data_IF_855487130353
#
_entry.id   IF_855487130353
#
_cell.length_a   1.000
_cell.length_b   1.000
_cell.length_c   1.000
_cell.angle_alpha   90.00
_cell.angle_beta   90.00
_cell.angle_gamma   90.00
#
_symmetry.space_group_name_H-M   'P 1'
#
loop_
_entity.id
_entity.type
_entity.pdbx_description
1 polymer ?
#
# COMPACT_ATOMS: atom_id res chain seq x y z
N UNK A 1 -14.50 -25.11 16.37
CA UNK A 1 -14.23 -24.38 15.05
C UNK A 1 -12.73 -24.49 14.69
N UNK A 2 -12.39 -25.04 13.84
CA UNK A 2 -10.83 -25.20 13.40
C UNK A 2 -10.56 -24.17 13.14
N UNK A 3 -8.91 -24.24 12.62
CA UNK A 3 -8.38 -22.87 12.62
C UNK A 3 -8.71 -22.15 11.12
N UNK A 4 -9.24 -23.38 9.97
CA UNK A 4 -9.46 -22.65 8.51
C UNK A 4 -11.14 -22.01 8.97
N UNK A 5 -12.04 -22.66 9.99
CA UNK A 5 -13.12 -22.14 9.53
C UNK A 5 -13.09 -21.05 10.71
N UNK A 6 -11.58 -20.35 11.97
CA UNK A 6 -11.96 -19.36 12.17
C UNK A 6 -11.33 -18.30 11.18
N UNK A 7 -10.92 -18.33 10.52
CA UNK A 7 -10.49 -17.44 9.46
C UNK A 7 -11.19 -16.89 8.82
N UNK A 8 -12.07 -18.52 7.81
CA UNK A 8 -13.31 -17.85 7.18
C UNK A 8 -14.39 -16.92 8.06
N UNK A 9 -14.73 -17.17 9.11
CA UNK A 9 -15.52 -16.74 9.91
C UNK A 9 -15.18 -15.12 10.26
N UNK A 10 -14.16 -14.43 10.78
CA UNK A 10 -13.10 -13.25 10.77
C UNK A 10 -13.42 -12.87 9.38
N UNK A 11 -12.91 -13.65 8.08
CA UNK A 11 -13.03 -12.48 6.99
C UNK A 11 -14.75 -12.79 6.19
N UNK A 12 -15.78 -13.47 6.52
CA UNK A 12 -17.26 -12.87 6.85
C UNK A 12 -17.87 -11.90 7.43
N UNK A 13 -17.07 -11.32 8.96
CA UNK A 13 -17.27 -10.53 9.33
C UNK A 13 -16.72 -9.53 8.87
N UNK A 14 -15.84 -9.30 8.18
CA UNK A 14 -15.33 -8.14 7.31
C UNK A 14 -16.12 -8.20 5.93
N UNK A 15 -17.10 -8.67 5.93
CA UNK A 15 -17.59 -8.64 4.69
C UNK A 15 -17.06 -9.82 3.31
N UNK A 16 -16.50 -10.18 3.48
CA UNK A 16 -15.92 -11.66 2.91
C UNK A 16 -14.68 -11.31 2.34
N UNK A 17 -13.95 -10.45 2.58
CA UNK A 17 -12.50 -10.03 2.32
C UNK A 17 -11.38 -9.65 3.61
N UNK A 18 -10.12 -9.32 3.31
CA UNK A 18 -9.42 -8.72 4.38
C UNK A 18 -7.75 -8.98 3.97
N UNK A 19 -7.50 -7.70 3.95
CA UNK A 19 -5.72 -7.63 4.63
C UNK A 19 -5.51 -9.32 5.23
N UNK A 20 -3.91 -9.25 4.98
CA UNK A 20 -3.69 -10.19 6.16
C UNK A 20 -3.31 -9.14 7.23
N UNK A 21 -2.94 -8.31 7.68
CA UNK A 21 -3.16 -7.30 8.49
C UNK A 21 -4.54 -7.35 10.03
N UNK A 22 -5.26 -7.01 8.40
CA UNK A 22 -6.52 -6.76 9.18
C UNK A 22 -7.20 -8.47 9.83
N UNK A 23 -6.70 -9.46 9.08
CA UNK A 23 -6.98 -10.80 9.59
C UNK A 23 -6.67 -10.77 11.01
N UNK A 24 -5.38 -10.80 10.97
CA UNK A 24 -4.73 -10.71 12.54
C UNK A 24 -5.39 -10.07 13.51
N UNK A 25 -5.71 -8.76 13.16
CA UNK A 25 -6.32 -8.31 14.37
C UNK A 25 -7.98 -9.14 14.74
N UNK A 26 -8.56 -9.82 13.66
CA UNK A 26 -9.92 -10.46 13.80
C UNK A 26 -9.79 -11.69 14.48
N UNK A 27 -8.59 -12.51 13.89
CA UNK A 27 -8.65 -13.90 14.56
C UNK A 27 -8.18 -14.28 15.66
N UNK A 28 -8.83 -14.63 16.88
CA UNK A 28 -8.67 -15.16 17.82
C UNK A 28 -7.57 -16.17 17.40
N UNK A 29 -6.82 -16.24 18.36
CA UNK A 29 -5.44 -17.26 18.29
C UNK A 29 -5.22 -17.89 19.58
N UNK A 30 -6.06 -17.47 20.82
CA UNK A 30 -6.22 -18.29 22.29
C UNK A 30 -5.60 -19.56 22.08
N UNK A 31 -6.41 -20.50 21.28
CA UNK A 31 -6.54 -21.80 21.24
C UNK A 31 -5.30 -22.33 20.19
N UNK A 32 -4.65 -21.13 19.53
CA UNK A 32 -3.96 -22.28 18.68
C UNK A 32 -2.30 -22.56 18.97
N UNK A 33 -2.24 -23.62 19.00
CA UNK A 33 -0.65 -24.37 19.74
C UNK A 33 0.53 -24.14 18.59
N UNK A 34 0.25 -23.06 18.01
CA UNK A 34 1.28 -22.48 17.07
C UNK A 34 2.06 -21.45 17.46
N UNK A 35 3.50 -21.48 17.54
CA UNK A 35 4.57 -20.42 17.77
C UNK A 35 4.26 -18.90 17.09
N UNK A 36 3.62 -19.08 15.45
CA UNK A 36 3.55 -18.19 14.38
C UNK A 36 2.06 -18.37 14.10
N UNK A 37 0.96 -17.71 14.90
CA UNK A 37 0.02 -18.04 14.32
C UNK A 37 -0.25 -17.47 12.69
N UNK A 38 0.19 -15.95 12.81
CA UNK A 38 0.46 -15.52 11.54
C UNK A 38 0.63 -16.05 10.24
N UNK A 39 1.56 -16.79 9.97
CA UNK A 39 1.83 -17.81 9.11
C UNK A 39 0.90 -19.12 9.24
N UNK A 40 0.45 -19.40 9.76
CA UNK A 40 -0.75 -20.04 9.67
C UNK A 40 -1.60 -19.79 9.07
N UNK A 41 -2.09 -18.24 9.22
CA UNK A 41 -3.40 -17.72 8.65
C UNK A 41 -2.97 -17.27 7.14
N UNK A 42 -1.57 -17.62 7.04
CA UNK A 42 -0.96 -17.28 5.57
C UNK A 42 -1.15 -18.15 4.43
N UNK A 43 -1.01 -19.40 5.03
CA UNK A 43 -0.58 -20.76 4.44
C UNK A 43 -2.05 -21.09 4.31
N UNK A 44 -3.22 -20.85 5.65
CA UNK A 44 -4.53 -21.21 5.45
C UNK A 44 -5.44 -20.77 4.06
N UNK A 45 -4.91 -19.24 4.38
CA UNK A 45 -5.32 -17.74 3.08
C UNK A 45 -5.12 -18.79 1.48
N UNK A 46 -4.08 -18.89 1.48
CA UNK A 46 -3.03 -19.35 0.30
C UNK A 46 -3.22 -20.34 -0.68
N UNK A 47 -3.29 -21.76 0.35
CA UNK A 47 -3.30 -23.25 -0.07
C UNK A 47 -4.97 -23.63 -0.19
N UNK A 48 -5.82 -22.99 0.40
CA UNK A 48 -7.42 -23.41 0.45
C UNK A 48 -7.98 -22.93 -0.94
N UNK A 49 -8.88 -23.78 -1.31
CA UNK A 49 -9.79 -22.96 -1.93
C UNK A 49 -10.91 -22.04 -2.08
N UNK A 50 -11.52 -21.92 -0.75
CA UNK A 50 -11.42 -20.97 -0.65
C UNK A 50 -11.62 -19.91 -0.50
N UNK A 51 -10.52 -19.17 -0.38
CA UNK A 51 -10.21 -18.24 -1.05
C UNK A 51 -9.36 -17.77 -2.27
N UNK A 52 -9.56 -16.71 -2.51
CA UNK A 52 -8.99 -16.21 -4.29
C UNK A 52 -8.28 -14.86 -3.56
N UNK A 53 -6.85 -14.60 -4.81
CA UNK A 53 -6.65 -13.41 -4.33
C UNK A 53 -6.76 -12.45 -5.07
N UNK A 54 -7.40 -10.89 -4.33
CA UNK A 54 -7.51 -9.76 -5.13
C UNK A 54 -6.82 -9.22 -5.53
N UNK A 55 -5.77 -8.81 -4.95
CA UNK A 55 -4.54 -8.39 -5.08
C UNK A 55 -3.71 -8.54 -4.23
N UNK A 56 -2.07 -7.83 -4.38
CA UNK A 56 -0.79 -8.60 -3.71
C UNK A 56 -1.21 -8.28 -2.04
N UNK A 57 -1.63 -8.95 -1.01
CA UNK A 57 -1.53 -8.66 0.25
C UNK A 57 -3.64 -8.76 0.23
N UNK A 58 -3.98 -8.74 -0.58
CA UNK A 58 -5.66 -8.66 -0.29
C UNK A 58 -6.48 -10.05 -0.91
N UNK A 59 -6.99 -10.68 0.03
CA UNK A 59 -7.92 -12.03 -0.58
C UNK A 59 -9.30 -11.98 0.14
N UNK A 60 -10.12 -12.77 -0.17
CA UNK A 60 -11.34 -12.90 -0.42
C UNK A 60 -11.85 -14.46 -0.32
N UNK A 61 -12.91 -14.77 0.34
CA UNK A 61 -13.68 -15.71 0.02
C UNK A 61 -14.71 -16.12 -1.63
N UNK A 62 -14.31 -17.69 -1.66
CA UNK A 62 -14.77 -17.54 -3.02
C UNK A 62 -16.09 -17.28 -3.50
N UNK A 63 -17.02 -17.90 -2.44
CA UNK A 63 -18.15 -17.76 -2.12
C UNK A 63 -18.66 -16.45 -2.48
N UNK A 64 -17.67 -15.49 -1.92
CA UNK A 64 -18.22 -14.12 -1.93
C UNK A 64 -17.29 -13.05 -3.05
N UNK A 65 -17.30 -13.85 -4.51
CA UNK A 65 -16.26 -13.45 -5.10
C UNK A 65 -17.01 -12.46 -5.84
N UNK A 66 -18.25 -12.62 -6.18
CA UNK A 66 -19.06 -11.49 -7.51
C UNK A 66 -19.17 -10.61 -6.12
N UNK A 67 -19.99 -10.70 -5.44
CA UNK A 67 -20.05 -9.23 -4.23
C UNK A 67 -18.45 -8.14 -4.07
N UNK A 68 -17.53 -9.18 -3.45
CA UNK A 68 -16.38 -8.16 -3.42
C UNK A 68 -15.38 -7.94 -4.80
N UNK A 69 -16.20 -8.23 -6.01
CA UNK A 69 -15.34 -8.21 -7.61
C UNK A 69 -16.10 -6.96 -7.72
N UNK A 70 -17.72 -6.83 -7.15
CA UNK A 70 -18.66 -5.43 -7.75
C UNK A 70 -18.38 -4.28 -6.81
N UNK A 71 -17.70 -4.91 -5.54
CA UNK A 71 -17.91 -3.93 -4.47
C UNK A 71 -16.69 -2.67 -4.87
N UNK A 72 -15.08 -3.36 -5.22
CA UNK A 72 -14.60 -3.09 -5.87
C UNK A 72 -14.71 -2.22 -7.21
N UNK A 73 -15.10 -2.67 -7.74
CA UNK A 73 -15.42 -1.57 -9.05
C UNK A 73 -14.35 -2.41 -10.07
N UNK A 74 -13.71 -3.91 -10.02
CA UNK A 74 -13.30 -5.15 -10.64
C UNK A 74 -14.38 -5.70 -11.81
N UNK A 75 -15.31 -5.63 -11.26
CA UNK A 75 -15.49 -6.97 -11.99
C UNK A 75 -16.89 -6.53 -13.66
N UNK A 76 -16.51 -7.12 -14.45
CA UNK A 76 -16.90 -6.84 -16.17
C UNK A 76 -16.51 -4.88 -16.67
N UNK A 77 -15.20 -4.86 -15.71
CA UNK A 77 -14.80 -3.13 -15.83
C UNK A 77 -13.70 -3.41 -16.57
N UNK A 78 -13.35 -1.49 -17.14
CA UNK A 78 -12.38 -1.69 -18.10
C UNK A 78 -11.02 -2.09 -17.65
N UNK A 79 -9.51 -2.35 -17.96
CA UNK A 79 -8.48 -2.42 -17.56
C UNK A 79 -8.08 -0.67 -16.55
N UNK A 80 -8.69 0.39 -17.25
CA UNK A 80 -8.48 1.56 -16.33
C UNK A 80 -8.93 1.50 -14.99
N UNK A 81 -10.14 0.72 -14.80
CA UNK A 81 -11.13 1.04 -13.57
C UNK A 81 -9.91 0.42 -12.51
N UNK A 82 -9.34 -1.20 -13.08
CA UNK A 82 -8.86 -2.25 -12.49
C UNK A 82 -7.36 -1.74 -12.41
N UNK A 83 -6.87 -0.56 -12.59
CA UNK A 83 -5.76 0.21 -12.57
C UNK A 83 -6.21 0.92 -11.39
N UNK A 84 -7.39 2.06 -11.53
CA UNK A 84 -7.47 2.95 -10.43
C UNK A 84 -7.46 2.23 -9.03
N UNK A 85 -8.35 0.79 -9.08
CA UNK A 85 -8.31 0.15 -7.44
C UNK A 85 -7.20 0.13 -7.62
N UNK A 86 -6.36 -0.63 -8.26
CA UNK A 86 -4.78 -0.76 -7.54
C UNK A 86 -4.28 -0.08 -7.16
N UNK A 87 -4.04 1.73 -8.17
CA UNK A 87 -3.36 2.39 -7.59
C UNK A 87 -4.15 3.11 -5.86
N UNK A 88 -4.90 3.49 -5.90
CA UNK A 88 -5.87 3.55 -5.11
C UNK A 88 -5.29 2.47 -3.40
N UNK A 89 -5.96 1.40 -3.83
CA UNK A 89 -5.29 0.16 -2.90
C UNK A 89 -3.68 0.50 -1.98
N UNK A 90 -2.53 0.64 -3.06
CA UNK A 90 -1.53 0.90 -2.66
C UNK A 90 -1.10 1.95 -2.21
N UNK A 91 -1.91 3.19 -2.61
CA UNK A 91 -1.55 4.37 -1.83
C UNK A 91 -2.21 4.01 -0.06
N UNK A 92 -3.23 3.38 -0.15
CA UNK A 92 -3.59 2.90 1.14
C UNK A 92 -3.14 2.41 2.16
N UNK A 93 -2.26 1.09 1.68
CA UNK A 93 -0.97 0.40 1.91
C UNK A 93 -0.01 1.42 2.42
N UNK A 94 0.33 2.45 1.90
CA UNK A 94 1.49 3.25 2.26
C UNK A 94 0.87 3.86 3.13
N UNK A 95 -0.05 4.59 3.14
CA UNK A 95 -0.64 5.39 4.39
C UNK A 95 -0.55 4.79 5.69
N UNK A 96 -1.39 3.56 5.32
CA UNK A 96 -1.25 2.57 6.90
C UNK A 96 0.17 1.72 7.17
N UNK A 97 1.08 1.74 6.40
CA UNK A 97 2.24 1.52 6.75
C UNK A 97 3.23 3.01 7.78
N UNK A 98 2.64 4.20 6.75
CA UNK A 98 3.60 5.33 7.11
C UNK A 98 3.16 5.89 8.86
N UNK A 99 1.61 5.55 8.92
CA UNK A 99 1.41 6.09 10.12
C UNK A 99 1.58 4.86 10.92
N UNK A 100 1.69 3.66 10.92
CA UNK A 100 2.41 2.31 11.87
C UNK A 100 3.77 2.72 12.00
N UNK A 101 4.29 3.36 11.21
CA UNK A 101 5.98 3.39 11.58
C UNK A 101 5.93 4.99 12.37
N UNK A 102 4.92 5.55 12.89
CA UNK A 102 4.65 6.85 13.57
C UNK A 102 5.29 8.15 12.42
N UNK A 103 5.00 8.23 11.41
CA UNK A 103 5.24 9.10 9.82
C UNK A 103 4.27 9.88 9.56
N UNK A 104 3.99 11.24 9.35
CA UNK A 104 2.79 11.96 9.50
C UNK A 104 2.73 11.45 7.71
N UNK A 105 1.60 11.53 7.28
CA UNK A 105 1.28 10.65 5.59
C UNK A 105 0.26 12.09 4.86
N UNK A 106 0.59 12.11 4.24
CA UNK A 106 -0.24 13.31 3.20
C UNK A 106 -0.87 12.36 1.62
N UNK A 107 -1.41 12.57 1.39
CA UNK A 107 -2.48 12.04 -0.08
C UNK A 107 -2.79 13.16 -1.08
N UNK A 108 -2.33 13.60 -2.02
CA UNK A 108 -2.78 14.57 -3.25
C UNK A 108 -4.30 14.78 -3.26
N UNK A 109 -4.78 16.25 -2.89
CA UNK A 109 -5.65 16.40 -2.71
C UNK A 109 -6.98 15.74 -3.73
N UNK A 110 -6.09 15.63 -4.99
CA UNK A 110 -6.93 14.41 -6.00
C UNK A 110 -7.73 12.99 -5.33
N UNK A 111 -6.97 12.69 -5.17
CA UNK A 111 -6.92 11.39 -4.48
C UNK A 111 -7.35 11.20 -3.01
N UNK A 112 -7.56 12.13 -2.33
CA UNK A 112 -8.30 11.94 -1.03
C UNK A 112 -9.56 11.45 -1.18
N UNK A 113 -10.94 11.59 -2.12
CA UNK A 113 -11.40 10.98 -2.06
C UNK A 113 -11.78 9.50 -2.62
N UNK A 114 -10.49 9.21 -3.14
CA UNK A 114 -10.60 8.09 -3.64
C UNK A 114 -10.29 6.36 -2.50
N UNK A 115 -10.92 5.56 -2.91
CA UNK A 115 -11.20 4.64 -1.39
C UNK A 115 -10.17 3.96 -1.10
N UNK A 116 -9.45 3.19 0.00
CA UNK A 116 -8.80 2.17 0.09
C UNK A 116 -10.03 1.23 0.77
N UNK A 117 -10.16 0.05 -0.10
CA UNK A 117 -11.17 -0.68 -0.08
C UNK A 117 -12.61 0.26 0.54
N UNK A 118 -13.06 0.11 1.27
CA UNK A 118 -13.97 1.52 1.69
C UNK A 118 -14.15 2.08 2.44
N UNK A 119 -12.62 2.55 2.69
CA UNK A 119 -12.23 3.99 3.53
C UNK A 119 -11.46 5.14 2.53
N UNK A 120 -12.38 6.44 2.28
CA UNK A 120 -11.50 7.28 1.61
C UNK A 120 -10.02 7.54 2.20
N UNK A 121 -9.12 7.47 0.99
CA UNK A 121 -7.48 7.79 1.84
C UNK A 121 -7.44 9.09 2.31
N UNK A 122 -7.99 9.83 2.07
CA UNK A 122 -7.82 11.71 2.95
C UNK A 122 -8.38 11.43 4.67
N UNK A 123 -9.24 10.62 4.93
CA UNK A 123 -9.50 9.76 6.03
C UNK A 123 -8.36 9.10 6.52
N UNK A 124 -7.55 8.74 6.23
CA UNK A 124 -6.49 7.70 6.48
C UNK A 124 -5.12 8.50 6.90
N UNK A 125 -5.25 9.54 5.94
CA UNK A 125 -3.56 10.52 5.87
C UNK A 125 -3.56 11.00 6.67
N UNK A 126 -2.60 11.12 7.82
CA UNK A 126 -2.69 12.07 8.89
C UNK A 126 -2.62 13.49 8.35
N UNK A 127 -2.24 14.07 7.51
CA UNK A 127 -2.37 15.29 7.07
C UNK A 127 -3.56 15.74 6.37
N UNK A 128 -4.19 16.97 6.57
CA UNK A 128 -4.89 17.44 5.42
C UNK A 128 -4.29 18.15 4.49
N UNK A 129 -3.38 18.73 4.77
CA UNK A 129 -2.17 19.96 4.04
C UNK A 129 -1.01 19.13 4.27
N UNK A 130 -0.43 19.13 3.41
CA UNK A 130 1.02 19.01 3.15
C UNK A 130 1.62 20.09 4.22
N UNK A 131 2.88 20.09 4.89
CA UNK A 131 3.66 20.67 5.44
C UNK A 131 4.03 21.80 4.29
N UNK A 132 4.81 23.29 4.70
CA UNK A 132 4.78 23.77 4.58
C UNK A 132 6.86 24.21 4.20
N UNK A 133 7.29 23.26 4.10
CA UNK A 133 8.66 22.54 4.69
C UNK A 133 9.83 23.22 3.35
N UNK A 134 9.06 24.30 2.29
CA UNK A 134 10.01 24.77 1.88
C UNK A 134 8.96 25.84 0.62
N UNK A 135 9.94 26.57 -0.57
CA UNK A 135 9.39 27.23 -1.75
C UNK A 135 8.45 27.03 -1.80
N UNK A 136 6.93 27.53 -2.35
CA UNK A 136 5.62 27.19 -2.89
C UNK A 136 6.08 26.71 -4.43
N UNK A 137 6.79 26.93 -4.93
CA UNK A 137 7.27 26.12 -6.20
C UNK A 137 7.98 24.42 -6.82
N UNK A 138 8.55 24.97 -5.13
CA UNK A 138 8.65 23.49 -5.37
C UNK A 138 8.07 22.20 -3.86
N UNK A 139 6.90 23.14 -3.90
CA UNK A 139 6.19 22.53 -2.86
C UNK A 139 4.85 21.71 -3.31
N UNK A 140 4.88 22.66 -4.85
CA UNK A 140 3.56 22.45 -5.62
C UNK A 140 3.87 20.89 -6.48
N UNK A 141 5.06 20.74 -6.63
CA UNK A 141 5.84 19.54 -7.27
C UNK A 141 5.54 17.95 -6.06
N UNK A 142 6.04 18.18 -4.38
CA UNK A 142 5.73 17.53 -3.53
C UNK A 142 4.17 17.10 -3.41
N UNK A 143 3.24 18.17 -3.75
CA UNK A 143 1.81 17.80 -3.28
C UNK A 143 1.33 17.10 -4.61
N UNK A 144 1.90 16.69 -5.55
CA UNK A 144 1.50 16.27 -6.99
C UNK A 144 1.77 14.22 -6.61
N UNK A 145 2.59 14.39 -5.60
CA UNK A 145 3.26 12.69 -5.65
C UNK A 145 1.91 11.74 -4.49
N UNK A 146 1.82 10.80 -5.17
CA UNK A 146 0.88 10.00 -5.00
C UNK A 146 0.85 9.68 -2.94
N UNK A 147 1.64 9.34 -2.49
CA UNK A 147 2.08 9.39 -1.32
C UNK A 147 3.36 10.49 -0.96
N UNK A 148 3.47 10.69 0.39
CA UNK A 148 4.32 11.47 0.63
C UNK A 148 4.33 11.26 2.37
N UNK A 149 5.37 10.42 3.00
CA UNK A 149 5.89 10.35 4.31
C UNK A 149 6.81 11.30 5.02
N UNK A 150 6.10 11.87 6.18
CA UNK A 150 7.34 13.08 7.07
C UNK A 150 7.30 12.56 8.42
N UNK A 151 8.86 13.13 8.58
CA UNK A 151 9.16 12.78 9.81
C UNK A 151 8.59 13.52 11.19
N UNK A 152 8.81 13.12 12.21
CA UNK A 152 8.80 14.41 13.09
C UNK A 152 9.26 15.72 13.60
N UNK A 153 10.20 16.29 12.64
CA UNK A 153 10.44 17.52 12.21
C UNK A 153 9.53 17.99 11.12
N UNK A 154 8.87 17.22 10.49
CA UNK A 154 7.71 17.47 9.59
C UNK A 154 8.27 17.97 8.63
N UNK A 155 9.80 17.14 8.18
CA UNK A 155 10.45 17.09 7.04
C UNK A 155 9.99 15.92 6.03
N UNK A 156 10.54 15.73 4.88
CA UNK A 156 9.80 14.57 4.20
C UNK A 156 11.16 13.62 4.54
N UNK A 157 10.39 12.30 4.61
CA UNK A 157 10.91 11.44 4.75
C UNK A 157 11.13 10.17 4.02
N UNK A 158 9.97 10.09 2.63
CA UNK A 158 9.93 9.19 1.91
C UNK A 158 8.33 9.55 0.73
N UNK A 159 9.21 9.87 -0.48
CA UNK A 159 7.63 10.17 -1.44
C UNK A 159 7.85 9.06 -2.08
N UNK A 160 6.54 8.46 -2.72
CA UNK A 160 5.70 7.46 -3.04
C UNK A 160 5.20 7.70 -4.27
N UNK A 161 5.34 7.26 -5.56
CA UNK A 161 4.55 6.99 -7.20
C UNK A 161 3.78 5.52 -7.24
N UNK A 162 2.95 5.34 -7.44
CA UNK A 162 2.12 4.39 -7.62
C UNK A 162 1.74 4.37 -9.01
N UNK A 163 2.42 3.05 -10.31
CA UNK A 163 2.82 3.39 -11.35
C UNK A 163 2.66 2.02 -11.80
N UNK A 164 1.34 1.93 -12.01
CA UNK A 164 0.29 0.86 -13.13
C UNK A 164 0.65 1.05 -14.43
N UNK A 165 -0.03 2.19 -14.59
CA UNK A 165 0.14 2.56 -16.72
C UNK A 165 0.62 3.79 -17.07
N UNK A 166 1.28 4.37 -16.15
CA UNK A 166 1.41 6.11 -16.12
C UNK A 166 3.62 5.82 -16.39
N UNK A 167 3.44 6.93 -16.95
CA UNK A 167 5.01 7.19 -17.18
C UNK A 167 5.78 7.18 -15.95
N UNK A 168 6.73 6.63 -15.78
CA UNK A 168 7.81 5.97 -14.89
C UNK A 168 8.89 7.13 -14.95
N UNK A 169 9.48 7.37 -16.37
CA UNK A 169 9.76 9.24 -16.38
C UNK A 169 9.27 10.13 -15.70
N UNK A 170 8.09 10.50 -15.90
CA UNK A 170 7.31 11.56 -15.29
C UNK A 170 7.40 11.58 -13.73
N UNK A 171 7.84 10.53 -12.95
CA UNK A 171 7.39 10.09 -11.26
C UNK A 171 8.96 10.03 -11.42
N UNK A 172 9.53 10.25 -12.08
CA UNK A 172 11.34 10.34 -11.97
C UNK A 172 11.88 11.77 -12.12
N UNK A 173 11.29 12.85 -12.80
CA UNK A 173 11.20 14.15 -12.98
C UNK A 173 10.36 14.53 -12.10
N UNK A 174 9.38 14.36 -11.22
CA UNK A 174 9.36 14.48 -10.15
C UNK A 174 10.14 14.40 -8.97
N UNK A 175 11.06 13.42 -8.89
CA UNK A 175 11.92 12.96 -7.82
C UNK A 175 13.19 13.72 -7.86
N UNK A 176 13.55 14.24 -9.39
CA UNK A 176 14.44 14.58 -9.52
C UNK A 176 14.47 16.08 -9.51
N UNK A 177 13.12 16.86 -9.48
CA UNK A 177 12.77 18.34 -9.37
C UNK A 177 12.61 18.62 -7.37
N UNK A 178 12.70 17.23 -6.71
CA UNK A 178 12.60 17.59 -5.39
C UNK A 178 13.92 16.47 -4.72
N UNK A 179 15.06 16.64 -5.51
CA UNK A 179 16.37 15.96 -5.03
C UNK A 179 16.94 16.57 -3.93
N UNK A 180 16.79 17.74 -3.35
CA UNK A 180 17.85 18.65 -2.70
C UNK A 180 16.93 18.10 -1.09
N UNK A 181 16.32 17.21 -1.16
CA UNK A 181 15.45 16.85 0.34
C UNK A 181 16.45 15.19 0.47
N UNK A 182 16.71 15.08 1.91
CA UNK A 182 17.42 13.64 1.87
C UNK A 182 15.91 12.74 2.15
N UNK A 183 15.57 12.32 1.69
CA UNK A 183 14.60 11.72 1.56
C UNK A 183 14.48 10.58 0.63
N UNK A 184 13.68 9.35 1.21
CA UNK A 184 13.75 7.98 -0.09
C UNK A 184 12.47 8.37 -1.12
N UNK A 185 12.97 7.65 -2.47
CA UNK A 185 12.07 7.72 -3.47
C UNK A 185 11.70 6.62 -3.76
N UNK A 186 10.76 5.83 -4.16
CA UNK A 186 9.96 4.92 -4.68
C UNK A 186 9.07 4.98 -5.31
N UNK A 187 9.32 4.31 -6.42
CA UNK A 187 8.64 3.85 -7.83
C UNK A 187 7.83 2.12 -7.33
N UNK A 188 6.32 2.21 -7.39
CA UNK A 188 5.44 1.10 -6.46
C UNK A 188 4.53 0.69 -7.60
N UNK A 189 4.61 -0.73 -8.10
CA UNK A 189 4.66 -0.79 -9.70
C UNK A 189 4.48 -2.13 -9.86
N UNK A 190 3.75 -2.95 -10.43
CA UNK A 190 4.18 -4.42 -10.91
C UNK A 190 5.54 -4.38 -11.28
N UNK A 191 5.51 -5.64 -10.89
CA UNK A 191 7.23 -6.79 -10.83
C UNK A 191 7.68 -6.49 -12.29
N UNK A 192 6.51 -6.75 -13.45
CA UNK A 192 6.90 -6.64 -15.10
C UNK A 192 7.41 -5.54 -15.33
N UNK A 193 7.43 -4.47 -14.73
CA UNK A 193 7.67 -2.82 -15.16
C UNK A 193 8.96 -2.45 -14.55
N UNK A 194 9.75 -3.79 -13.63
CA UNK A 194 11.28 -3.31 -13.06
C UNK A 194 12.64 -3.05 -14.07
N UNK A 195 12.02 -3.67 -15.27
CA UNK A 195 13.11 -3.44 -16.55
C UNK A 195 12.85 -1.86 -17.04
N UNK A 196 11.84 -1.39 -17.22
CA UNK A 196 11.47 0.04 -17.55
C UNK A 196 11.69 0.41 -17.18
N UNK A 197 11.77 0.57 -15.11
CA UNK A 197 12.09 1.41 -14.29
C UNK A 197 13.52 1.56 -14.72
N UNK A 198 14.65 0.33 -14.74
CA UNK A 198 15.83 0.51 -14.84
C UNK A 198 16.14 0.90 -15.57
N UNK A 199 16.25 0.90 -17.06
CA UNK A 199 16.31 1.60 -18.17
C UNK A 199 16.02 3.36 -18.27
N UNK A 200 14.82 3.60 -17.72
CA UNK A 200 14.70 5.34 -17.45
C UNK A 200 15.13 5.45 -16.39
N UNK A 201 15.98 5.24 -15.11
CA UNK A 201 16.54 5.40 -14.19
C UNK A 201 18.07 5.67 -14.73
N UNK A 202 18.38 4.43 -15.79
CA UNK A 202 19.62 4.59 -16.09
C UNK A 202 20.18 5.65 -17.04
N UNK A 203 19.08 6.82 -17.43
CA UNK A 203 19.37 8.06 -18.19
C UNK A 203 20.37 9.11 -17.67
N UNK A 204 20.91 9.25 -18.27
CA UNK A 204 22.09 10.89 -17.72
C UNK A 204 21.75 11.61 -16.80
N UNK A 205 20.31 12.22 -16.86
CA UNK A 205 19.46 12.99 -16.59
C UNK A 205 19.15 12.80 -14.68
N UNK A 206 19.17 11.56 -14.55
CA UNK A 206 18.27 11.07 -13.25
C UNK A 206 20.10 10.55 -12.41
N UNK A 207 20.75 10.62 -13.16
CA UNK A 207 22.50 10.31 -12.32
C UNK A 207 22.19 11.35 -11.09
N UNK A 208 21.96 12.04 -10.82
CA UNK A 208 21.55 13.14 -9.16
C UNK A 208 20.65 12.10 -8.39
N UNK A 209 19.99 11.55 -8.70
CA UNK A 209 18.50 10.75 -7.91
C UNK A 209 18.80 9.04 -7.93
N UNK A 210 19.88 8.39 -8.66
CA UNK A 210 19.92 7.13 -8.83
C UNK A 210 19.84 6.18 -7.85
N UNK A 211 20.83 6.83 -6.55
CA UNK A 211 21.08 5.70 -5.45
C UNK A 211 20.08 6.05 -4.56
N UNK A 212 19.33 6.92 -4.56
CA UNK A 212 18.05 6.98 -3.53
C UNK A 212 16.65 6.63 -3.90
N UNK A 213 16.74 6.39 -5.69
CA UNK A 213 15.43 6.40 -6.02
C UNK A 213 15.43 3.94 -6.18
N UNK A 214 14.41 3.62 -5.49
CA UNK A 214 14.04 2.38 -5.63
C UNK A 214 12.50 1.71 -5.74
N UNK A 215 13.02 0.66 -6.62
CA UNK A 215 11.85 -0.11 -7.49
C UNK A 215 10.80 -1.13 -6.33
N UNK A 216 9.98 -0.98 -5.71
CA UNK A 216 9.03 -1.65 -5.06
C UNK A 216 8.25 -2.40 -6.12
N UNK A 217 8.02 -3.70 -6.21
CA UNK A 217 7.28 -4.36 -6.54
C UNK A 217 5.71 -4.21 -4.97
N UNK A 218 4.28 -4.33 -5.92
CA UNK A 218 3.49 -4.67 -5.36
C UNK A 218 3.48 -5.42 -3.92
N UNK A 219 4.04 -7.11 -4.43
CA UNK A 219 4.38 -8.06 -3.72
C UNK A 219 5.11 -7.53 -2.54
N UNK A 220 6.17 -6.57 -2.49
CA UNK A 220 7.19 -6.15 -1.71
C UNK A 220 6.08 -5.29 -0.69
N UNK A 221 5.64 -4.32 -0.96
CA UNK A 221 4.84 -3.37 -0.56
C UNK A 221 3.32 -4.38 0.21
N UNK A 222 3.20 -5.20 -0.09
CA UNK A 222 1.66 -6.17 0.71
C UNK A 222 2.56 -6.68 1.66
N UNK A 223 4.25 -7.60 0.79
CA UNK A 223 5.27 -8.16 2.41
C UNK A 223 5.45 -7.11 3.48
N UNK A 224 5.89 -6.20 3.14
CA UNK A 224 6.19 -4.90 3.91
C UNK A 224 4.97 -4.86 5.10
N UNK A 225 4.06 -4.22 4.41
CA UNK A 225 2.78 -4.50 5.29
C UNK A 225 2.24 -5.42 6.00
N UNK A 226 2.18 -6.77 5.79
CA UNK A 226 2.15 -7.96 6.35
C UNK A 226 2.98 -7.93 7.42
N UNK A 227 4.53 -7.46 7.67
CA UNK A 227 5.19 -7.67 8.90
C UNK A 227 4.98 -6.54 9.59
N UNK A 228 4.69 -5.18 9.37
CA UNK A 228 4.58 -4.53 9.77
C UNK A 228 3.41 -4.62 11.11
N UNK A 229 2.18 -5.31 10.64
CA UNK A 229 1.19 -5.67 11.04
C UNK A 229 1.49 -6.39 12.03
N UNK A 230 2.22 -7.60 11.66
CA UNK A 230 2.60 -8.28 12.79
C UNK A 230 3.66 -7.96 14.04
N UNK A 231 4.34 -6.78 13.44
CA UNK A 231 4.81 -6.20 14.72
C UNK A 231 4.26 -5.26 15.37
N UNK A 232 3.21 -4.93 14.80
CA UNK A 232 2.08 -4.06 15.67
C UNK A 232 1.27 -4.90 16.48
N UNK A 233 1.56 -5.87 16.01
CA UNK A 233 0.55 -7.15 17.31
C UNK A 233 0.99 -6.98 18.82
N UNK A 234 2.85 -7.32 18.43
CA UNK A 234 4.09 -7.54 19.27
C UNK A 234 3.76 -6.03 20.25
N UNK A 235 3.56 -5.02 19.43
CA UNK A 235 3.67 -3.58 20.09
C UNK A 235 2.52 -3.63 21.24
N UNK A 236 1.10 -3.79 20.98
CA UNK A 236 0.45 -3.28 21.63
C UNK A 236 -0.15 -4.43 22.70
N UNK A 237 0.26 -5.70 22.92
CA UNK A 237 0.40 -6.38 23.54
C UNK A 237 1.48 -6.24 25.21
N UNK A 238 2.18 -5.38 25.12
CA UNK A 238 3.13 -4.83 26.17
C UNK A 238 2.50 -3.82 27.18
#
# INVERSE_FOLDING_TARGET
MNQKEQVIYAMRQNGGYATFGQLYGMVDFTAWKTRTPQASVRRIVQENKEFFKVQPGLWALDDCREAVLSKFEIKDTSERDKTEFSHSYFQGLLVEMGNLQGLDTYIPSQDKNRLFLEKPLGSMASLKQIYDFTYPSILKKAMTVDTVWFNDRKLPHSFFEVEHTTDIQNSLVKFYELQDYAAHFYIVAPQHRREQFLSVLGKSIFKPIQARVEFKSYEDIASYYDKLSVARLFMEQR
#
